data_IF_029300836197
#
_entry.id   IF_029300836197
#
_cell.length_a   1.000
_cell.length_b   1.000
_cell.length_c   1.000
_cell.angle_alpha   90.00
_cell.angle_beta   90.00
_cell.angle_gamma   90.00
#
_symmetry.space_group_name_H-M   'P 1'
#
loop_
_entity.id
_entity.type
_entity.pdbx_description
1 polymer ?
#
# COMPACT_ATOMS: atom_id res chain seq x y z
N UNK A 1 -18.40 36.62 -7.76
CA UNK A 1 -19.35 36.46 -8.91
C UNK A 1 -19.81 35.15 -9.12
N UNK A 2 -21.13 35.01 -9.18
CA UNK A 2 -21.61 32.98 -9.49
C UNK A 2 -22.14 34.00 -11.26
N UNK A 3 -21.04 33.08 -11.56
CA UNK A 3 -21.56 32.91 -13.31
C UNK A 3 -22.61 31.59 -13.37
N UNK A 4 -23.96 32.08 -13.57
CA UNK A 4 -25.08 31.01 -14.28
C UNK A 4 -24.72 30.29 -15.33
N UNK A 5 -24.19 29.19 -15.21
CA UNK A 5 -24.34 27.83 -16.11
C UNK A 5 -25.39 27.42 -16.81
N UNK A 6 -25.87 27.21 -17.82
CA UNK A 6 -26.98 26.72 -18.17
C UNK A 6 -26.34 25.65 -18.72
N UNK A 7 -27.06 24.09 -18.25
CA UNK A 7 -26.97 22.96 -18.66
C UNK A 7 -27.82 22.81 -19.09
N UNK A 8 -27.78 22.16 -20.72
CA UNK A 8 -29.09 21.49 -21.49
C UNK A 8 -29.53 19.96 -21.16
N UNK A 9 -30.66 19.75 -21.42
CA UNK A 9 -31.01 18.47 -21.23
C UNK A 9 -30.32 17.34 -21.67
N UNK A 10 -30.20 15.94 -21.32
CA UNK A 10 -29.29 15.06 -21.91
C UNK A 10 -28.19 15.24 -21.85
N UNK A 11 -27.53 16.20 -21.87
CA UNK A 11 -25.54 16.77 -21.44
C UNK A 11 -25.17 15.95 -20.84
N UNK A 12 -24.12 15.30 -21.54
CA UNK A 12 -23.28 14.10 -20.72
C UNK A 12 -22.43 14.98 -19.93
N UNK A 13 -22.26 14.92 -18.44
CA UNK A 13 -21.41 15.11 -17.43
C UNK A 13 -20.20 14.72 -17.21
N UNK A 14 -18.92 14.82 -17.40
CA UNK A 14 -17.91 14.01 -17.21
C UNK A 14 -17.15 14.32 -16.02
N UNK A 15 -17.27 13.89 -14.61
CA UNK A 15 -16.28 14.27 -13.67
C UNK A 15 -15.14 13.82 -13.57
N UNK A 16 -13.88 14.66 -13.60
CA UNK A 16 -12.52 14.47 -13.60
C UNK A 16 -12.09 14.10 -12.43
N UNK A 17 -12.40 13.34 -11.45
CA UNK A 17 -12.14 12.94 -10.06
C UNK A 17 -10.94 12.60 -10.15
N UNK A 18 -9.34 12.36 -11.04
CA UNK A 18 -8.08 12.52 -11.44
C UNK A 18 -7.43 13.68 -11.11
N UNK A 19 -8.19 14.57 -11.88
CA UNK A 19 -7.87 16.38 -11.69
C UNK A 19 -8.08 16.63 -10.03
N UNK A 20 -9.34 16.21 -9.86
CA UNK A 20 -9.80 16.99 -8.40
C UNK A 20 -9.48 16.22 -7.36
N UNK A 21 -8.40 15.23 -7.02
CA UNK A 21 -7.45 14.33 -6.40
C UNK A 21 -5.99 14.68 -6.45
N UNK A 22 -5.72 15.84 -7.49
CA UNK A 22 -4.31 15.83 -7.68
C UNK A 22 -4.19 17.58 -7.63
N UNK A 23 -5.69 18.26 -7.06
CA UNK A 23 -5.63 19.89 -7.61
C UNK A 23 -5.10 19.90 -5.62
N UNK A 24 -3.87 21.39 -6.11
CA UNK A 24 -2.92 21.70 -5.45
C UNK A 24 -3.95 23.09 -4.63
N UNK A 25 -5.31 23.43 -4.70
CA UNK A 25 -6.29 24.28 -4.24
C UNK A 25 -6.88 23.17 -3.24
N UNK A 26 -7.05 22.34 -2.98
CA UNK A 26 -7.81 21.18 -1.94
C UNK A 26 -6.98 20.58 -1.05
N UNK A 27 -5.33 19.84 -2.17
CA UNK A 27 -4.27 18.80 -1.68
C UNK A 27 -3.07 19.84 -1.02
N UNK A 28 -2.46 20.00 -0.12
CA UNK A 28 -1.24 20.30 0.32
C UNK A 28 -0.29 19.48 -0.45
N UNK A 29 0.64 19.98 -0.90
CA UNK A 29 1.73 19.07 -1.63
C UNK A 29 1.17 18.03 -1.87
N UNK A 30 0.25 18.41 -3.26
CA UNK A 30 -1.04 17.35 -4.09
C UNK A 30 0.09 16.78 -4.93
N UNK A 31 1.12 16.71 -5.63
CA UNK A 31 1.94 15.42 -6.47
C UNK A 31 2.54 14.65 -5.71
N UNK A 32 2.71 14.84 -3.91
CA UNK A 32 3.08 13.77 -3.17
C UNK A 32 2.25 13.03 -2.73
N UNK A 33 3.32 11.77 -2.54
CA UNK A 33 2.37 10.46 -1.96
C UNK A 33 2.82 10.99 -0.31
N UNK A 34 1.34 11.29 0.64
CA UNK A 34 1.43 11.67 1.87
C UNK A 34 0.47 11.11 2.51
N UNK A 35 0.46 9.80 3.25
CA UNK A 35 -0.91 8.93 3.72
C UNK A 35 -1.39 9.80 4.97
N UNK A 36 -0.39 10.05 5.72
CA UNK A 36 -0.46 11.27 7.25
C UNK A 36 -1.69 11.92 6.81
N UNK A 37 -1.71 12.63 6.19
CA UNK A 37 -3.00 13.75 5.68
C UNK A 37 -3.85 13.61 5.74
N UNK A 38 -4.21 11.81 5.97
CA UNK A 38 -5.47 11.68 6.25
C UNK A 38 -5.75 11.10 7.84
N UNK A 39 -4.75 11.39 8.53
CA UNK A 39 -4.92 10.72 10.13
C UNK A 39 -5.78 12.10 10.57
N UNK A 40 -5.91 11.66 11.39
CA UNK A 40 -7.44 13.12 12.09
C UNK A 40 -7.88 13.92 11.37
N UNK A 41 -8.06 13.36 10.14
CA UNK A 41 -8.64 14.57 8.99
C UNK A 41 -10.16 14.21 8.85
N UNK A 42 -11.51 15.21 8.31
CA UNK A 42 -12.29 14.85 8.33
C UNK A 42 -12.81 14.31 7.06
N UNK A 43 -11.79 14.37 6.16
CA UNK A 43 -11.88 13.49 4.46
C UNK A 43 -13.27 12.40 4.31
N UNK A 44 -13.72 12.29 3.81
CA UNK A 44 -14.06 11.07 3.49
C UNK A 44 -14.28 10.70 2.40
N UNK A 45 -14.44 8.74 1.75
CA UNK A 45 -14.51 8.23 0.60
C UNK A 45 -16.00 8.02 0.36
N UNK A 46 -16.82 8.85 1.20
CA UNK A 46 -18.46 8.48 0.83
C UNK A 46 -18.91 9.31 0.39
N UNK A 47 -18.36 10.12 -0.22
CA UNK A 47 -19.05 10.91 -1.13
C UNK A 47 -19.18 12.22 -0.70
N UNK A 48 -19.26 12.68 0.46
CA UNK A 48 -19.51 13.66 1.59
C UNK A 48 -18.13 14.73 0.98
N UNK A 49 -16.86 14.62 0.83
CA UNK A 49 -15.97 15.27 0.58
C UNK A 49 -15.35 15.21 -0.83
N UNK A 50 -15.92 16.37 -1.75
CA UNK A 50 -15.78 16.41 -2.94
C UNK A 50 -14.91 16.40 -3.38
N UNK A 51 -13.47 17.00 -3.11
CA UNK A 51 -12.05 16.94 -2.90
C UNK A 51 -11.54 15.46 -3.04
N UNK A 52 -12.37 14.74 -2.64
CA UNK A 52 -11.93 12.97 -2.49
C UNK A 52 -13.14 12.03 -2.63
N UNK A 53 -13.46 11.49 -3.92
CA UNK A 53 -14.26 11.39 -4.62
C UNK A 53 -13.77 9.99 -5.40
N UNK A 54 -12.66 8.93 -4.98
CA UNK A 54 -12.76 7.78 -5.77
C UNK A 54 -13.61 6.56 -6.15
N UNK A 55 -14.77 6.82 -5.36
CA UNK A 55 -15.76 5.93 -5.72
C UNK A 55 -17.16 6.67 -6.41
N UNK A 56 -17.02 7.75 -6.63
CA UNK A 56 -17.89 8.75 -7.05
C UNK A 56 -18.65 9.51 -5.58
N UNK A 57 -20.17 10.22 -5.85
CA UNK A 57 -20.50 10.28 -5.01
C UNK A 57 -21.96 10.27 -5.82
N UNK A 58 -23.34 10.67 -4.42
CA UNK A 58 -24.33 10.95 -4.64
C UNK A 58 -25.48 9.35 -4.87
N UNK A 59 -26.21 9.25 -6.12
CA UNK A 59 -26.73 8.48 -6.45
C UNK A 59 -26.45 7.41 -7.26
N UNK A 60 -25.31 7.60 -7.60
CA UNK A 60 -24.49 6.45 -8.42
C UNK A 60 -22.91 6.41 -7.96
N UNK A 61 -23.17 6.23 -6.58
CA UNK A 61 -21.90 6.00 -6.19
C UNK A 61 -21.97 4.60 -5.95
N UNK A 62 -20.43 3.92 -6.26
CA UNK A 62 -19.80 2.71 -6.28
C UNK A 62 -20.54 1.94 -5.22
N UNK A 63 -21.54 1.16 -5.37
CA UNK A 63 -21.99 0.14 -4.27
C UNK A 63 -21.21 -0.57 -3.86
N UNK A 64 -19.56 -1.35 -4.86
CA UNK A 64 -18.81 -2.40 -4.28
C UNK A 64 -17.70 -0.93 -3.77
N UNK A 65 -18.01 -0.22 -3.16
CA UNK A 65 -16.82 0.72 -2.32
C UNK A 65 -16.10 0.00 -1.11
N UNK A 66 -17.14 -0.72 -0.25
CA UNK A 66 -17.05 -1.31 1.04
C UNK A 66 -15.64 -2.53 0.74
N UNK A 67 -16.18 -2.83 -0.52
CA UNK A 67 -15.80 -4.19 -0.78
C UNK A 67 -14.60 -4.11 -1.21
N UNK A 68 -14.59 -3.27 -2.04
CA UNK A 68 -12.98 -3.20 -2.91
C UNK A 68 -11.99 -2.57 -1.98
N UNK A 69 -12.36 -1.84 -0.86
CA UNK A 69 -11.57 -1.24 0.45
C UNK A 69 -11.04 -2.28 1.07
N UNK A 70 -11.42 -3.04 1.44
CA UNK A 70 -11.07 -4.57 2.12
C UNK A 70 -10.62 -5.66 1.47
N UNK A 71 -10.79 -5.69 0.41
CA UNK A 71 -9.67 -6.31 -0.47
C UNK A 71 -8.37 -6.01 -0.94
N UNK A 72 -8.21 -4.69 -1.21
CA UNK A 72 -6.90 -3.75 -1.02
C UNK A 72 -6.62 -3.75 0.38
N UNK A 73 -7.13 -3.67 1.17
CA UNK A 73 -6.43 -3.10 2.87
C UNK A 73 -6.02 -4.63 2.67
N UNK A 74 -6.66 -6.12 2.68
CA UNK A 74 -6.34 -7.36 3.39
C UNK A 74 -4.64 -7.78 2.81
N UNK A 75 -5.08 -7.77 1.24
CA UNK A 75 -3.92 -7.81 0.36
C UNK A 75 -2.81 -7.26 0.44
N UNK A 76 -2.88 -5.88 0.68
CA UNK A 76 -1.59 -5.07 1.49
C UNK A 76 -0.88 -5.10 2.58
N UNK A 77 -1.91 -5.48 3.81
CA UNK A 77 -1.75 -6.05 4.58
C UNK A 77 -0.64 -7.16 4.90
N UNK A 78 -1.38 -8.55 4.26
CA UNK A 78 -0.68 -9.36 3.84
C UNK A 78 0.92 -9.06 3.33
N UNK A 79 0.76 -8.19 2.75
CA UNK A 79 2.22 -8.04 1.52
C UNK A 79 3.03 -7.91 2.08
N UNK A 80 2.90 -6.32 3.05
CA UNK A 80 3.33 -5.61 3.78
C UNK A 80 3.60 -6.70 5.46
N UNK A 81 2.73 -7.58 5.78
CA UNK A 81 3.51 -8.34 7.09
C UNK A 81 4.67 -9.11 6.85
N UNK A 82 4.25 -9.98 5.69
CA UNK A 82 5.07 -11.42 5.26
C UNK A 82 6.29 -10.73 4.50
N UNK A 83 6.47 -9.95 3.95
CA UNK A 83 7.59 -9.24 2.94
C UNK A 83 7.98 -8.42 2.81
N UNK A 84 9.40 -7.58 3.29
CA UNK A 84 10.51 -6.66 3.17
C UNK A 84 10.06 -6.84 1.59
N UNK A 85 10.46 -5.49 0.94
CA UNK A 85 10.53 -5.22 -0.75
C UNK A 85 11.73 -4.57 -0.77
N UNK A 86 12.49 -5.23 -2.02
CA UNK A 86 13.75 -4.91 -2.22
C UNK A 86 13.57 -4.48 -4.15
N UNK A 87 14.27 -3.59 -4.60
CA UNK A 87 14.40 -3.02 -5.71
C UNK A 87 15.57 -4.13 -6.68
N UNK A 88 14.68 -4.45 -7.77
CA UNK A 88 16.05 -5.21 -8.64
C UNK A 88 17.61 -4.72 -8.71
N UNK A 89 18.27 -5.44 -9.44
CA UNK A 89 19.57 -4.57 -9.77
C UNK A 89 20.11 -3.55 -9.35
N UNK A 90 19.96 -3.38 -8.38
CA UNK A 90 20.76 -2.10 -7.48
C UNK A 90 20.25 -1.12 -7.97
N UNK A 91 18.88 -0.75 -8.73
CA UNK A 91 17.77 0.33 -9.23
C UNK A 91 17.45 1.19 -7.42
N UNK A 92 17.43 2.64 -8.22
CA UNK A 92 16.92 3.89 -6.99
C UNK A 92 15.65 3.89 -6.85
N UNK A 93 14.86 4.28 -6.12
CA UNK A 93 13.89 5.16 -6.11
C UNK A 93 13.45 5.69 -6.61
N UNK A 94 14.39 6.71 -7.48
CA UNK A 94 14.61 7.41 -8.57
C UNK A 94 14.15 7.51 -10.04
N UNK A 95 14.97 5.90 -10.02
CA UNK A 95 14.27 5.54 -11.31
C UNK A 95 13.28 4.71 -11.52
N UNK A 96 12.29 4.82 -11.04
CA UNK A 96 10.84 4.30 -11.03
C UNK A 96 9.95 5.56 -11.82
N UNK A 97 9.70 4.76 -13.10
CA UNK A 97 8.66 5.26 -13.83
C UNK A 97 7.76 4.96 -13.72
N UNK A 98 6.93 6.38 -12.86
CA UNK A 98 5.21 6.14 -12.47
C UNK A 98 4.39 6.71 -13.51
N UNK A 99 4.85 7.11 -14.47
CA UNK A 99 3.92 7.73 -15.88
C UNK A 99 2.96 6.31 -16.03
N UNK A 100 1.65 7.06 -16.15
CA UNK A 100 0.82 6.37 -15.84
C UNK A 100 0.01 6.12 -17.77
N UNK A 101 -0.68 4.89 -18.05
CA UNK A 101 -1.63 4.54 -19.49
C UNK A 101 -2.66 4.94 -18.97
N UNK A 102 -3.82 5.90 -19.77
CA UNK A 102 -4.58 5.93 -20.37
C UNK A 102 -5.80 5.33 -20.85
N UNK A 103 -6.52 4.15 -20.04
CA UNK A 103 -7.46 3.50 -20.64
C UNK A 103 -9.28 3.31 -19.96
N UNK A 104 -9.40 2.25 -19.55
CA UNK A 104 -10.85 2.47 -18.73
C UNK A 104 -10.50 2.84 -17.58
N UNK A 105 -9.38 2.03 -16.64
CA UNK A 105 -8.51 2.18 -15.32
C UNK A 105 -7.34 2.68 -15.87
N UNK A 106 -6.95 4.02 -15.19
CA UNK A 106 -5.43 4.50 -15.64
C UNK A 106 -4.48 3.92 -14.61
N UNK A 107 -3.61 3.22 -15.62
CA UNK A 107 -2.72 1.95 -14.62
C UNK A 107 -1.27 2.61 -15.09
N UNK A 108 -0.17 2.01 -14.46
CA UNK A 108 1.23 2.57 -14.55
C UNK A 108 1.46 1.98 -16.12
N UNK A 109 2.27 2.61 -16.84
CA UNK A 109 2.57 2.38 -17.74
C UNK A 109 3.64 1.18 -17.83
N UNK A 110 4.18 0.89 -17.04
CA UNK A 110 5.09 -0.49 -16.77
C UNK A 110 4.84 -1.15 -15.51
N UNK A 111 5.40 -2.73 -15.56
CA UNK A 111 5.09 -3.67 -14.61
C UNK A 111 6.05 -3.07 -13.20
N UNK A 112 5.29 -3.02 -12.44
CA UNK A 112 6.25 -2.74 -11.18
C UNK A 112 7.21 -4.54 -10.61
N UNK A 113 7.72 -4.26 -10.86
CA UNK A 113 8.46 -5.09 -10.45
C UNK A 113 9.80 -5.17 -9.41
N UNK A 114 9.35 -6.13 -8.24
CA UNK A 114 9.63 -6.06 -6.73
C UNK A 114 10.20 -7.49 -6.42
N UNK A 115 11.47 -7.45 -5.80
CA UNK A 115 12.06 -8.68 -4.86
C UNK A 115 11.34 -8.77 -3.47
N UNK A 116 10.39 -9.87 -3.09
CA UNK A 116 9.76 -9.83 -2.16
C UNK A 116 11.25 -10.67 -1.07
N UNK A 117 11.30 -10.01 -0.07
CA UNK A 117 12.44 -10.69 0.87
C UNK A 117 11.59 -11.11 2.16
N UNK A 118 11.48 -12.69 2.36
CA UNK A 118 10.24 -12.87 3.73
C UNK A 118 10.86 -12.08 5.16
N UNK A 119 10.10 -10.78 5.48
CA UNK A 119 9.85 -10.18 6.78
C UNK A 119 10.05 -11.00 7.77
N UNK A 120 10.85 -11.32 8.66
CA UNK A 120 10.52 -11.82 9.88
C UNK A 120 9.86 -10.86 11.02
N UNK A 121 9.13 -10.95 11.30
CA UNK A 121 8.49 -10.05 12.60
C UNK A 121 9.35 -10.79 13.48
N UNK A 122 9.37 -10.10 14.38
CA UNK A 122 10.29 -9.87 16.10
C UNK A 122 9.78 -11.10 16.77
N UNK A 123 8.57 -11.42 16.68
CA UNK A 123 7.90 -12.80 17.14
C UNK A 123 8.37 -13.85 17.00
N UNK A 124 8.69 -14.20 15.49
CA UNK A 124 9.53 -15.51 15.08
C UNK A 124 10.77 -15.39 15.37
N UNK A 125 11.61 -14.58 15.16
CA UNK A 125 12.83 -14.37 15.55
C UNK A 125 13.57 -15.07 16.72
N UNK A 126 12.86 -14.46 18.02
CA UNK A 126 12.31 -15.07 19.07
C UNK A 126 12.30 -16.50 19.36
N UNK A 127 11.36 -17.34 18.73
CA UNK A 127 11.15 -18.53 18.46
C UNK A 127 12.31 -19.49 17.85
N UNK A 128 12.80 -18.82 17.01
CA UNK A 128 13.63 -19.72 15.96
C UNK A 128 15.07 -19.38 17.08
N UNK A 129 15.44 -17.91 17.14
CA UNK A 129 16.62 -17.83 18.02
C UNK A 129 16.40 -19.00 19.34
N UNK A 130 15.71 -19.04 20.18
CA UNK A 130 15.31 -20.19 21.10
C UNK A 130 15.49 -21.60 20.86
N UNK A 131 14.92 -21.90 19.53
CA UNK A 131 15.01 -23.32 18.90
C UNK A 131 16.47 -23.39 18.38
N UNK A 132 17.30 -22.56 18.09
CA UNK A 132 18.63 -22.17 17.39
C UNK A 132 19.89 -22.45 18.92
N UNK A 133 19.48 -21.35 20.11
CA UNK A 133 19.57 -22.14 21.59
C UNK A 133 19.84 -23.59 21.86
N UNK A 134 18.75 -23.94 21.95
CA UNK A 134 18.03 -25.35 22.10
C UNK A 134 18.80 -26.29 21.70
N UNK A 135 19.05 -26.11 20.23
CA UNK A 135 19.89 -27.02 19.59
C UNK A 135 21.39 -26.84 19.69
N UNK A 136 21.84 -25.58 20.04
CA UNK A 136 23.43 -25.89 20.42
C UNK A 136 24.05 -25.81 21.29
N UNK A 137 22.77 -25.98 22.68
CA UNK A 137 22.95 -26.64 23.90
C UNK A 137 23.17 -28.08 24.23
N UNK A 138 22.31 -28.80 23.20
CA UNK A 138 21.98 -30.11 22.97
C UNK A 138 23.50 -30.30 22.42
N UNK A 139 24.05 -30.32 21.18
CA UNK A 139 25.17 -30.54 20.93
C UNK A 139 26.30 -30.31 22.00
N UNK A 140 26.36 -29.21 22.14
CA UNK A 140 27.61 -29.41 23.65
C UNK A 140 27.48 -29.84 24.35
N UNK A 141 26.19 -29.96 24.89
CA UNK A 141 26.27 -31.34 25.95
C UNK A 141 26.54 -32.82 25.78
N UNK A 142 26.19 -33.16 24.45
CA UNK A 142 26.63 -34.58 23.39
C UNK A 142 27.78 -34.46 23.15
N UNK A 143 28.39 -33.19 22.87
CA UNK A 143 29.77 -33.31 22.97
C UNK A 143 30.59 -34.11 24.28
N UNK A 144 30.06 -33.24 25.14
CA UNK A 144 30.61 -33.48 26.13
C UNK A 144 30.63 -34.83 27.00
N UNK A 145 30.09 -35.76 26.38
CA UNK A 145 29.54 -37.00 27.12
C UNK A 145 30.28 -38.21 25.94
N UNK A 146 30.70 -37.82 25.02
CA UNK A 146 31.13 -38.75 24.12
C UNK A 146 33.21 -39.00 24.56
N UNK A 147 33.83 -38.28 25.13
CA UNK A 147 35.17 -38.44 25.85
C UNK A 147 34.99 -38.45 26.87
N UNK A 148 35.25 -39.78 27.88
CA UNK A 148 35.83 -40.09 29.07
C UNK A 148 37.06 -39.64 28.63
N UNK A 149 37.86 -38.60 29.27
CA UNK A 149 39.75 -39.38 29.20
C UNK A 149 39.93 -40.37 29.84
N UNK A 150 40.79 -40.85 28.64
CA UNK A 150 41.73 -42.10 29.18
C UNK A 150 43.40 -41.50 30.23
N UNK A 151 43.12 -41.47 31.42
CA UNK A 151 43.96 -41.11 31.73
C UNK A 151 44.60 -42.47 32.67
#
# INVERSE_FOLDING_TARGET
MSVLHSIIVKSKVIINAWAIGRDPRYWSKAPRFYPERFIDSSFDYKGSSFEYIPFGAGRRICPGSTFGLINVGVALALLLYHFDWKLPSGMKSEDWDMNEEFGLTVTRKGDLCLIPVISRPFLMQSLIDADTALTKSYADKSISHAYPSSA
#
